data_IF_426480851068
#
_entry.id   IF_426480851068
#
_cell.length_a   1.000
_cell.length_b   1.000
_cell.length_c   1.000
_cell.angle_alpha   90.00
_cell.angle_beta   90.00
_cell.angle_gamma   90.00
#
_symmetry.space_group_name_H-M   'P 1'
#
loop_
_entity.id
_entity.type
_entity.pdbx_description
1 polymer ?
#
# COMPACT_ATOMS: atom_id res chain seq x y z
N UNK A 1 6.41 74.23 -12.14
CA UNK A 1 6.31 72.77 -11.81
C UNK A 1 5.78 72.44 -9.84
N UNK A 2 4.67 71.91 -10.21
CA UNK A 2 4.11 71.97 -8.76
C UNK A 2 4.48 71.33 -7.31
N UNK A 3 4.21 71.66 -6.12
CA UNK A 3 4.15 71.05 -4.93
C UNK A 3 3.38 69.12 -4.53
N UNK A 4 4.21 68.83 -3.99
CA UNK A 4 4.47 67.61 -2.99
C UNK A 4 4.94 67.46 -1.99
N UNK A 5 5.47 67.42 -0.60
CA UNK A 5 4.59 67.48 0.63
C UNK A 5 4.33 66.23 0.74
N UNK A 6 5.14 65.49 1.64
CA UNK A 6 5.17 63.89 2.77
C UNK A 6 4.79 62.84 2.75
N UNK A 7 6.29 62.43 2.90
CA UNK A 7 6.03 61.42 3.92
C UNK A 7 4.84 60.67 4.33
N UNK A 8 4.69 59.57 4.47
CA UNK A 8 4.41 58.55 5.15
C UNK A 8 3.90 57.00 5.34
N UNK A 9 4.54 56.07 6.04
CA UNK A 9 4.02 54.91 6.02
C UNK A 9 4.34 53.61 5.58
N UNK A 10 6.05 53.37 6.26
CA UNK A 10 6.48 51.89 5.86
C UNK A 10 5.27 50.82 6.91
N UNK A 11 4.51 50.21 6.18
CA UNK A 11 3.93 49.14 7.14
C UNK A 11 3.87 47.88 6.45
N UNK A 12 4.88 47.56 6.81
CA UNK A 12 4.63 46.25 7.21
C UNK A 12 3.95 45.17 6.29
N UNK A 13 4.25 44.83 5.35
CA UNK A 13 2.89 44.08 4.32
C UNK A 13 3.96 42.31 4.99
N UNK A 14 3.07 41.84 6.03
CA UNK A 14 3.27 40.83 6.40
C UNK A 14 3.61 39.79 5.18
N UNK A 15 4.60 38.91 5.38
CA UNK A 15 4.93 37.93 4.71
C UNK A 15 3.92 36.68 4.95
N UNK A 16 2.66 36.95 4.09
CA UNK A 16 1.78 35.77 3.34
C UNK A 16 2.98 34.89 2.43
N UNK A 17 3.37 34.02 3.22
CA UNK A 17 3.75 33.07 2.61
C UNK A 17 2.91 31.82 2.25
N UNK A 18 2.17 31.91 1.06
CA UNK A 18 1.18 30.94 0.54
C UNK A 18 1.48 29.36 1.17
N UNK A 19 0.14 28.90 1.72
CA UNK A 19 1.09 28.09 2.14
C UNK A 19 0.89 27.32 0.66
N UNK A 20 2.04 26.51 1.02
CA UNK A 20 2.40 25.26 -0.06
C UNK A 20 1.02 24.16 0.12
N UNK A 21 0.42 24.01 -0.98
CA UNK A 21 -0.73 23.32 -0.86
C UNK A 21 -0.45 22.18 -0.71
N UNK A 22 -0.21 21.49 0.25
CA UNK A 22 -0.16 20.24 0.70
C UNK A 22 -1.80 19.42 -0.06
N UNK A 23 -1.40 19.42 -1.48
CA UNK A 23 -2.33 18.35 -2.29
C UNK A 23 -1.55 17.58 -1.65
N UNK A 24 -1.79 16.88 -0.67
CA UNK A 24 -1.68 14.80 -0.94
C UNK A 24 -1.61 14.49 -2.17
N UNK A 25 -0.86 14.65 -2.68
CA UNK A 25 -0.34 13.28 -3.78
C UNK A 25 -1.27 12.21 -3.62
N UNK A 26 -2.09 11.90 -3.57
CA UNK A 26 -2.93 10.85 -3.03
C UNK A 26 -2.48 9.91 -4.55
N UNK A 27 -1.68 9.26 -3.96
CA UNK A 27 -0.84 8.02 -5.58
C UNK A 27 -2.15 7.88 -6.06
N UNK A 28 -2.05 8.17 -7.52
CA UNK A 28 -3.41 8.29 -8.16
C UNK A 28 -2.82 6.65 -8.47
N UNK A 29 -4.14 6.29 -7.63
CA UNK A 29 -4.22 4.42 -7.68
C UNK A 29 -4.96 4.06 -8.99
N UNK A 30 -3.66 3.62 -9.87
CA UNK A 30 -4.27 3.45 -11.11
C UNK A 30 -5.30 1.84 -11.18
N UNK A 31 -6.44 1.76 -11.76
CA UNK A 31 -7.13 0.75 -11.87
C UNK A 31 -6.61 -0.44 -11.61
N UNK A 32 -5.18 -0.53 -12.42
CA UNK A 32 -4.48 -1.52 -12.16
C UNK A 32 -3.97 -2.03 -11.17
N UNK A 33 -3.53 -0.77 -9.87
CA UNK A 33 -3.38 -1.08 -8.85
C UNK A 33 -4.13 -1.06 -7.69
N UNK A 34 -5.21 -0.95 -8.03
CA UNK A 34 -6.16 -1.32 -7.21
C UNK A 34 -6.89 -2.39 -7.35
N UNK A 35 -6.77 -3.06 -8.22
CA UNK A 35 -7.01 -4.51 -8.59
C UNK A 35 -5.96 -5.21 -8.06
N UNK A 36 -4.89 -5.25 -8.02
CA UNK A 36 -3.80 -5.70 -7.39
C UNK A 36 -3.68 -5.76 -5.97
N UNK A 37 -4.12 -4.56 -5.41
CA UNK A 37 -4.24 -4.92 -4.15
C UNK A 37 -5.36 -5.38 -3.30
N UNK A 38 -6.53 -5.75 -4.55
CA UNK A 38 -7.41 -6.47 -4.37
C UNK A 38 -7.58 -7.49 -4.32
N UNK A 39 -6.48 -8.35 -5.14
CA UNK A 39 -5.97 -9.79 -5.19
C UNK A 39 -5.32 -10.16 -3.89
N UNK A 40 -4.47 -9.54 -3.67
CA UNK A 40 -3.49 -9.13 -2.31
C UNK A 40 -4.20 -9.41 -1.51
N UNK A 41 -5.44 -8.44 -0.92
CA UNK A 41 -6.23 -8.43 -0.30
C UNK A 41 -7.00 -9.85 0.23
N UNK A 42 -8.03 -9.94 -0.97
CA UNK A 42 -8.74 -11.18 -1.12
C UNK A 42 -7.67 -12.48 -0.73
N UNK A 43 -6.56 -12.55 -1.14
CA UNK A 43 -5.52 -14.20 -1.15
C UNK A 43 -5.79 -13.81 0.97
N UNK A 44 -4.92 -12.74 1.02
CA UNK A 44 -4.92 -12.61 2.90
C UNK A 44 -6.27 -13.13 3.66
N UNK A 45 -7.29 -13.07 2.58
CA UNK A 45 -8.76 -13.36 3.64
C UNK A 45 -8.78 -14.86 3.28
N UNK A 46 -8.17 -15.34 2.31
CA UNK A 46 -8.65 -16.55 1.47
C UNK A 46 -7.70 -17.07 2.71
N UNK A 47 -6.09 -16.85 2.89
CA UNK A 47 -5.65 -17.84 3.74
C UNK A 47 -5.85 -17.87 5.41
N UNK A 48 -6.72 -16.93 5.61
CA UNK A 48 -7.27 -16.52 7.17
C UNK A 48 -8.52 -17.59 7.44
N UNK A 49 -8.91 -18.01 6.21
CA UNK A 49 -10.89 -18.87 6.63
C UNK A 49 -10.07 -20.39 6.89
N UNK A 50 -11.25 -20.15 8.11
CA UNK A 50 -10.88 -21.76 9.09
C UNK A 50 -10.90 -23.02 8.07
N UNK A 51 -10.47 -23.79 8.17
CA UNK A 51 -10.99 -25.17 7.69
C UNK A 51 -12.34 -25.12 8.04
N UNK A 52 -12.98 -26.32 6.91
CA UNK A 52 -14.70 -26.77 6.99
C UNK A 52 -14.42 -27.49 8.43
N UNK A 53 -15.87 -28.19 8.50
CA UNK A 53 -15.94 -28.65 10.20
C UNK A 53 -15.42 -29.90 9.83
N UNK A 54 -15.07 -30.68 8.79
CA UNK A 54 -14.43 -31.74 8.64
C UNK A 54 -13.04 -31.73 8.48
N UNK A 55 -12.57 -30.13 9.04
CA UNK A 55 -10.85 -30.42 9.03
C UNK A 55 -9.94 -29.88 8.26
N UNK A 56 -10.91 -30.26 6.70
CA UNK A 56 -9.95 -29.93 5.71
C UNK A 56 -10.41 -28.11 4.97
N UNK A 57 -9.33 -27.63 4.46
CA UNK A 57 -9.23 -26.43 4.06
C UNK A 57 -9.62 -26.66 2.51
N UNK A 58 -10.41 -25.58 2.25
CA UNK A 58 -11.09 -25.80 0.65
C UNK A 58 -9.27 -25.25 0.01
N UNK A 59 -9.13 -25.86 -1.54
CA UNK A 59 -8.22 -25.89 -2.02
C UNK A 59 -7.49 -24.54 -2.39
N UNK A 60 -8.35 -23.90 -2.61
CA UNK A 60 -8.30 -21.90 -2.65
C UNK A 60 -7.68 -22.00 -1.67
N UNK A 61 -7.75 -21.73 0.14
CA UNK A 61 -7.28 -21.20 1.02
C UNK A 61 -5.59 -21.99 1.35
N UNK A 62 -5.41 -23.43 0.84
CA UNK A 62 -4.16 -24.42 0.70
C UNK A 62 -3.45 -23.59 -0.10
N UNK A 63 -4.23 -23.23 -1.24
CA UNK A 63 -3.11 -22.47 -2.23
C UNK A 63 -2.93 -21.00 -2.08
N UNK A 64 -3.92 -20.47 -1.64
CA UNK A 64 -3.35 -18.61 -1.03
C UNK A 64 -2.28 -18.96 -0.34
N UNK A 65 -2.15 -19.36 0.66
CA UNK A 65 -1.11 -19.53 2.06
C UNK A 65 -0.06 -20.19 1.61
N UNK A 66 -0.07 -20.68 0.64
CA UNK A 66 1.33 -21.26 -0.09
C UNK A 66 1.60 -20.37 -1.37
N UNK A 67 1.23 -19.68 -1.74
CA UNK A 67 1.72 -18.41 -2.64
C UNK A 67 2.15 -17.21 -1.96
N UNK A 68 1.22 -16.53 -0.50
CA UNK A 68 2.04 -15.36 -0.03
C UNK A 68 3.13 -16.10 0.50
N UNK A 69 3.49 -17.53 1.17
CA UNK A 69 4.56 -17.91 1.33
C UNK A 69 6.08 -17.86 0.74
N UNK A 70 5.74 -17.72 -0.60
CA UNK A 70 6.77 -17.80 -1.52
C UNK A 70 7.68 -19.13 -1.05
N UNK A 71 6.95 -20.24 -1.34
CA UNK A 71 8.40 -21.43 -0.91
C UNK A 71 8.96 -21.66 -1.48
N UNK A 72 8.71 -21.75 -2.86
CA UNK A 72 10.09 -21.41 -3.94
C UNK A 72 10.46 -20.15 -4.68
N UNK A 73 11.49 -20.12 -5.54
CA UNK A 73 12.01 -19.06 -6.31
C UNK A 73 10.93 -18.85 -6.77
N UNK A 74 10.35 -19.33 -7.84
CA UNK A 74 9.22 -19.41 -8.80
C UNK A 74 8.05 -18.18 -7.91
N UNK A 75 7.15 -18.89 -6.83
CA UNK A 75 6.38 -18.34 -6.14
C UNK A 75 7.27 -17.10 -5.89
N UNK A 76 8.39 -16.69 -4.81
CA UNK A 76 8.85 -15.59 -4.90
C UNK A 76 8.74 -14.40 -5.74
N UNK A 77 9.28 -14.63 -7.34
CA UNK A 77 9.61 -13.78 -8.05
C UNK A 77 7.96 -13.03 -8.55
N UNK A 78 7.02 -14.26 -8.52
CA UNK A 78 5.89 -13.86 -9.05
C UNK A 78 5.21 -12.79 -7.72
N UNK A 79 5.45 -13.65 -6.51
CA UNK A 79 4.61 -12.42 -5.53
C UNK A 79 5.68 -11.15 -5.31
N UNK A 80 6.62 -11.11 -5.78
CA UNK A 80 7.62 -9.79 -5.59
C UNK A 80 6.68 -8.95 -6.58
N UNK A 81 6.68 -9.67 -8.39
CA UNK A 81 5.96 -8.34 -9.40
C UNK A 81 4.33 -8.13 -9.19
N UNK A 82 4.08 -9.18 -8.33
CA UNK A 82 2.55 -8.67 -7.98
C UNK A 82 2.57 -7.57 -6.80
N UNK A 83 3.66 -7.65 -5.70
CA UNK A 83 3.29 -6.73 -4.71
C UNK A 83 3.96 -5.10 -5.22
N UNK A 84 4.47 -5.14 -6.41
CA UNK A 84 5.11 -4.31 -6.99
C UNK A 84 4.62 -4.03 -7.80
N UNK A 85 3.41 -4.08 -8.30
CA UNK A 85 2.48 -3.55 -9.00
C UNK A 85 1.35 -3.11 -8.17
N UNK A 86 0.84 -4.04 -7.12
CA UNK A 86 0.53 -3.26 -5.85
C UNK A 86 0.76 -2.36 -4.78
N UNK A 87 1.72 -2.12 -5.17
CA UNK A 87 2.96 -0.88 -4.16
C UNK A 87 2.86 -1.32 -3.05
N UNK A 88 2.91 -2.67 -2.98
CA UNK A 88 3.19 -2.95 -1.51
C UNK A 88 4.36 -3.95 -0.96
N UNK A 89 5.07 -3.82 0.46
CA UNK A 89 6.57 -4.43 0.33
C UNK A 89 5.89 -5.85 0.44
N UNK A 90 7.06 -6.63 -0.77
CA UNK A 90 6.64 -8.31 -0.57
C UNK A 90 7.50 -8.84 0.24
N UNK A 91 8.68 -8.37 1.46
CA UNK A 91 8.72 -9.21 2.31
C UNK A 91 7.93 -9.14 3.64
N UNK A 92 7.66 -7.83 3.78
CA UNK A 92 6.65 -7.98 4.88
C UNK A 92 5.26 -8.93 4.66
N UNK A 93 4.78 -9.20 3.12
CA UNK A 93 3.96 -10.17 3.13
C UNK A 93 4.29 -11.55 3.49
N UNK A 94 5.49 -11.31 2.95
CA UNK A 94 6.48 -13.27 3.20
C UNK A 94 6.31 -12.97 4.91
N UNK A 95 7.07 -12.56 5.33
CA UNK A 95 7.22 -12.37 6.91
C UNK A 95 5.63 -12.55 7.89
N UNK A 96 4.84 -12.00 7.62
CA UNK A 96 3.30 -11.61 8.36
C UNK A 96 3.02 -13.40 7.80
N UNK A 97 2.63 -13.88 6.56
CA UNK A 97 2.20 -15.48 5.94
C UNK A 97 3.15 -16.22 6.55
N UNK A 98 4.23 -16.14 6.91
CA UNK A 98 5.12 -17.15 7.29
C UNK A 98 4.64 -17.73 9.08
N UNK A 99 4.65 -16.21 9.48
CA UNK A 99 4.76 -16.42 11.19
C UNK A 99 3.19 -16.42 11.82
N UNK A 100 2.08 -16.72 10.48
CA UNK A 100 0.58 -17.13 11.48
C UNK A 100 0.33 -18.23 10.99
N UNK A 101 1.37 -18.84 9.48
CA UNK A 101 1.18 -20.14 9.46
C UNK A 101 2.43 -20.81 9.56
N UNK A 102 2.91 -21.48 10.59
CA UNK A 102 3.84 -22.87 10.56
C UNK A 102 3.60 -23.56 9.23
N UNK A 103 5.15 -23.79 8.66
CA UNK A 103 5.07 -24.58 7.27
C UNK A 103 4.23 -26.13 8.40
N UNK A 104 3.37 -26.46 7.68
CA UNK A 104 2.62 -28.13 7.96
C UNK A 104 3.82 -28.85 7.92
N UNK A 105 4.00 -29.27 8.98
CA UNK A 105 5.40 -30.17 9.42
C UNK A 105 4.91 -31.32 8.60
#
# INVERSE_FOLDING_TARGET
>A
MSYSVDDKEVRDGGAKLMPKSLWAHEPILTPERKLWRAVLEQACLDSELPPSLDGSLSDDCAQARRYLRAESRFEQANLELVCDFADVPADRVVLWSRKRYPLAA
#
